data_IF_216395996692
#
_entry.id   IF_216395996692
#
_cell.length_a   1.000
_cell.length_b   1.000
_cell.length_c   1.000
_cell.angle_alpha   90.00
_cell.angle_beta   90.00
_cell.angle_gamma   90.00
#
_symmetry.space_group_name_H-M   'P 1'
#
loop_
_entity.id
_entity.type
_entity.pdbx_description
1 polymer ?
#
# COMPACT_ATOMS: atom_id res chain seq x y z
N UNK A 1 12.21 14.87 -16.70
CA UNK A 1 13.31 14.03 -17.35
C UNK A 1 12.72 12.94 -18.52
N UNK A 2 11.79 11.95 -17.94
CA UNK A 2 11.41 11.09 -18.62
C UNK A 2 10.51 11.89 -20.01
N UNK A 3 9.79 13.24 -20.16
CA UNK A 3 9.15 14.12 -20.79
C UNK A 3 10.31 14.16 -21.81
N UNK A 4 12.22 14.52 -21.15
CA UNK A 4 12.93 15.07 -22.19
C UNK A 4 13.27 14.04 -22.71
N UNK A 5 13.61 12.86 -22.04
CA UNK A 5 13.76 11.67 -22.91
C UNK A 5 13.04 11.25 -23.98
N UNK A 6 12.50 11.34 -24.09
CA UNK A 6 10.88 10.88 -25.18
C UNK A 6 10.80 11.80 -26.54
N UNK A 7 11.93 13.16 -26.35
CA UNK A 7 11.64 14.10 -27.37
C UNK A 7 13.16 14.01 -27.76
N UNK A 8 14.21 12.84 -27.07
CA UNK A 8 15.50 13.09 -27.51
C UNK A 8 15.98 11.48 -28.26
N UNK A 9 16.75 11.65 -29.10
CA UNK A 9 16.87 9.98 -29.44
C UNK A 9 17.74 9.05 -28.81
N UNK A 10 18.18 10.08 -27.71
CA UNK A 10 19.01 8.81 -26.30
C UNK A 10 18.38 7.98 -25.67
N UNK A 11 18.22 6.52 -25.81
CA UNK A 11 17.58 5.74 -24.39
C UNK A 11 18.46 6.24 -23.55
N UNK A 12 20.00 6.93 -23.40
CA UNK A 12 20.04 6.99 -21.88
C UNK A 12 19.58 7.76 -21.14
N UNK A 13 19.04 9.18 -22.29
CA UNK A 13 18.14 9.76 -21.15
C UNK A 13 17.13 9.03 -20.47
N UNK A 14 15.99 8.17 -20.90
CA UNK A 14 15.16 7.27 -20.47
C UNK A 14 15.31 6.59 -19.62
N UNK A 15 16.58 5.67 -19.12
CA UNK A 15 17.19 5.16 -18.29
C UNK A 15 17.76 5.98 -17.10
N UNK A 16 18.00 7.08 -16.89
CA UNK A 16 18.07 8.27 -16.04
C UNK A 16 17.04 8.57 -15.29
N UNK A 17 15.84 9.03 -16.47
CA UNK A 17 14.80 9.40 -15.69
C UNK A 17 13.57 8.30 -15.02
N UNK A 18 13.95 7.14 -15.48
CA UNK A 18 13.22 6.29 -14.69
C UNK A 18 13.91 6.10 -13.35
N UNK A 19 15.45 5.77 -13.30
CA UNK A 19 16.14 5.61 -12.45
C UNK A 19 15.73 7.00 -10.78
N UNK A 20 15.58 8.44 -12.05
CA UNK A 20 15.23 9.04 -10.58
C UNK A 20 14.08 8.95 -10.20
N UNK A 21 12.94 8.70 -10.77
CA UNK A 21 11.35 8.33 -10.81
C UNK A 21 10.94 7.17 -10.06
N UNK A 22 12.31 6.27 -10.11
CA UNK A 22 12.19 4.79 -8.97
C UNK A 22 12.52 5.56 -7.75
N UNK A 23 13.59 6.04 -7.47
CA UNK A 23 13.82 6.60 -6.52
C UNK A 23 12.54 7.84 -5.57
N UNK A 24 12.19 8.68 -6.28
CA UNK A 24 11.46 9.85 -5.64
C UNK A 24 9.91 9.27 -5.83
N UNK A 25 9.35 8.24 -6.84
CA UNK A 25 8.02 7.60 -6.00
C UNK A 25 7.71 6.78 -5.02
N UNK A 26 8.58 5.86 -4.87
CA UNK A 26 8.44 5.30 -3.17
C UNK A 26 8.48 6.33 -1.86
N UNK A 27 9.50 7.44 -2.17
CA UNK A 27 9.46 8.54 -0.84
C UNK A 27 8.35 9.31 -0.91
N UNK A 28 7.78 9.68 -1.87
CA UNK A 28 6.82 10.21 -2.54
C UNK A 28 5.04 9.41 -1.76
N UNK A 29 5.15 8.03 -2.00
CA UNK A 29 4.33 7.46 -1.54
C UNK A 29 4.23 7.32 0.13
N UNK A 30 5.05 7.34 0.62
CA UNK A 30 5.70 7.32 2.02
C UNK A 30 5.13 7.96 2.54
N UNK A 31 5.29 9.73 2.17
CA UNK A 31 5.12 10.81 2.68
C UNK A 31 3.74 10.70 2.54
N UNK A 32 2.94 10.74 1.32
CA UNK A 32 1.45 10.91 1.66
C UNK A 32 0.88 9.90 2.66
N UNK A 33 1.29 8.91 2.67
CA UNK A 33 0.35 8.02 3.41
C UNK A 33 0.89 8.66 5.01
N UNK A 34 2.00 8.82 4.97
CA UNK A 34 2.10 9.76 6.75
C UNK A 34 1.34 10.33 6.92
N UNK A 35 1.49 12.07 5.98
CA UNK A 35 0.72 12.77 5.96
C UNK A 35 -0.81 12.83 6.11
N UNK A 36 -1.47 11.70 5.61
CA UNK A 36 -2.44 11.70 5.16
C UNK A 36 -3.14 10.70 6.71
N UNK A 37 -2.37 10.01 7.05
CA UNK A 37 -2.68 9.44 8.40
C UNK A 37 -2.03 10.03 9.89
N UNK A 38 -1.47 10.91 9.80
CA UNK A 38 -1.45 12.45 10.37
C UNK A 38 -2.43 13.11 10.98
N UNK A 39 -3.11 13.89 9.97
CA UNK A 39 -4.19 14.47 9.77
C UNK A 39 -5.38 14.39 9.72
N UNK A 40 -5.42 12.84 9.62
CA UNK A 40 -6.90 12.71 9.71
C UNK A 40 -7.25 12.08 11.01
N UNK A 41 -9.13 12.50 11.85
CA UNK A 41 -9.55 12.69 12.61
C UNK A 41 -9.03 10.47 13.31
N UNK A 42 -8.99 10.48 14.35
CA UNK A 42 -9.12 9.09 14.66
C UNK A 42 -10.02 7.43 14.21
N UNK A 43 -11.36 8.56 13.97
CA UNK A 43 -12.35 7.72 13.09
C UNK A 43 -12.43 7.54 11.83
N UNK A 44 -11.87 8.38 11.06
CA UNK A 44 -11.72 8.23 9.60
C UNK A 44 -10.83 7.76 9.21
N UNK A 45 -9.35 7.74 10.11
CA UNK A 45 -8.00 6.86 9.59
C UNK A 45 -7.90 6.04 8.67
N UNK A 46 -8.31 5.03 9.05
CA UNK A 46 -8.67 3.87 7.83
C UNK A 46 -9.13 4.34 6.10
N UNK A 47 -10.77 5.45 6.20
CA UNK A 47 -10.86 5.07 4.86
C UNK A 47 -9.76 6.61 4.06
N UNK A 48 -9.41 7.81 4.96
CA UNK A 48 -8.34 8.59 4.70
C UNK A 48 -7.12 7.60 4.05
N UNK A 49 -6.65 6.80 4.42
CA UNK A 49 -5.17 6.18 4.06
C UNK A 49 -5.65 5.19 3.16
N UNK A 50 -7.06 4.69 3.12
CA UNK A 50 -7.42 3.74 1.84
C UNK A 50 -7.82 4.24 0.45
N UNK A 51 -7.67 6.21 0.33
CA UNK A 51 -8.16 6.72 -0.95
C UNK A 51 -6.64 7.13 -1.19
N UNK A 52 -5.90 7.09 -0.55
CA UNK A 52 -3.97 6.42 -1.30
C UNK A 52 -4.17 5.59 -2.52
N UNK A 53 -4.56 3.76 -2.08
CA UNK A 53 -5.02 3.00 -3.31
C UNK A 53 -5.99 3.47 -4.04
N UNK A 54 -6.87 3.61 -3.98
CA UNK A 54 -8.26 4.42 -4.46
C UNK A 54 -7.26 5.12 -5.63
N UNK A 55 -6.59 6.47 -5.24
CA UNK A 55 -6.19 7.04 -6.25
C UNK A 55 -5.17 6.43 -6.96
N UNK A 56 -4.10 5.35 -6.42
CA UNK A 56 -3.46 4.66 -7.73
C UNK A 56 -3.95 3.79 -8.25
N UNK A 57 -5.49 3.45 -8.17
CA UNK A 57 -6.08 2.27 -8.99
C UNK A 57 -6.56 3.48 -10.17
N UNK A 58 -6.91 4.35 -9.39
CA UNK A 58 -7.87 5.35 -10.60
C UNK A 58 -6.81 5.60 -11.75
N UNK A 59 -5.25 6.16 -11.37
CA UNK A 59 -3.83 6.76 -11.95
C UNK A 59 -4.15 5.97 -12.80
N UNK A 60 -4.08 4.09 -12.16
CA UNK A 60 -3.87 2.84 -13.07
C UNK A 60 -4.78 2.72 -14.60
N UNK A 61 -5.76 3.14 -14.29
CA UNK A 61 -6.62 3.06 -14.81
C UNK A 61 -6.84 4.41 -16.05
N UNK A 62 -6.36 5.53 -15.37
CA UNK A 62 -5.98 6.51 -16.55
C UNK A 62 -5.12 6.37 -17.59
N UNK A 63 -3.89 5.81 -16.93
CA UNK A 63 -2.99 5.04 -17.45
C UNK A 63 -2.96 3.83 -18.80
N UNK A 64 -3.37 3.31 -18.19
CA UNK A 64 -4.23 2.16 -19.26
C UNK A 64 -4.98 2.36 -20.27
N UNK A 65 -6.03 3.48 -20.24
CA UNK A 65 -6.79 3.97 -21.16
C UNK A 65 -6.47 4.70 -22.02
N UNK A 66 -5.39 5.57 -21.50
CA UNK A 66 -4.25 6.81 -22.38
C UNK A 66 -3.55 5.60 -23.02
N UNK A 67 -3.08 4.65 -22.28
CA UNK A 67 -1.79 2.99 -23.06
C UNK A 67 -2.42 2.36 -24.73
N UNK A 68 -4.13 2.75 -24.50
CA UNK A 68 -4.49 2.16 -25.73
C UNK A 68 -4.06 2.43 -27.22
N UNK A 69 -3.83 1.94 -28.27
CA UNK A 69 -3.38 2.39 -29.40
C UNK A 69 -4.44 3.20 -29.79
N UNK A 70 -5.94 2.87 -29.79
CA UNK A 70 -6.95 3.53 -30.49
C UNK A 70 -7.19 5.18 -29.64
N UNK A 71 -6.48 5.55 -28.66
CA UNK A 71 -6.67 6.79 -27.91
C UNK A 71 -5.63 7.31 -28.27
N UNK A 72 -4.24 7.21 -28.20
CA UNK A 72 -2.81 7.78 -28.45
C UNK A 72 -2.46 7.39 -29.34
N UNK A 73 -2.47 6.44 -30.19
CA UNK A 73 -1.57 5.97 -30.87
C UNK A 73 -0.12 5.30 -30.89
N UNK A 74 0.76 5.50 -31.28
CA UNK A 74 1.64 5.44 -31.09
C UNK A 74 2.79 6.42 -30.01
N UNK A 75 2.07 7.72 -29.88
CA UNK A 75 2.77 8.98 -29.54
C UNK A 75 3.41 8.23 -27.89
N UNK A 76 4.12 8.15 -27.40
CA UNK A 76 4.60 7.59 -26.09
C UNK A 76 5.09 8.44 -25.07
N UNK A 77 5.54 10.10 -26.24
CA UNK A 77 5.69 11.33 -25.78
C UNK A 77 4.44 11.80 -24.79
N UNK A 78 3.62 11.02 -25.45
CA UNK A 78 2.01 12.07 -25.14
C UNK A 78 1.88 11.65 -23.57
N UNK A 79 1.97 9.94 -23.53
CA UNK A 79 1.84 9.49 -22.52
C UNK A 79 2.87 9.46 -21.37
N UNK A 80 4.30 10.07 -21.75
CA UNK A 80 4.78 10.78 -20.71
C UNK A 80 4.28 12.27 -19.75
N UNK A 81 3.45 12.81 -20.87
CA UNK A 81 3.54 13.99 -20.24
C UNK A 81 2.12 14.27 -19.34
N UNK A 82 1.51 13.07 -19.14
CA UNK A 82 -0.03 13.48 -19.00
C UNK A 82 0.19 13.56 -17.28
N UNK A 83 0.92 12.61 -16.68
CA UNK A 83 1.50 12.69 -15.22
C UNK A 83 2.01 13.73 -14.64
N UNK A 84 2.52 14.91 -15.48
CA UNK A 84 3.18 15.85 -15.26
C UNK A 84 1.92 17.01 -14.62
N UNK A 85 1.11 16.99 -15.49
CA UNK A 85 -0.05 17.69 -15.11
C UNK A 85 -0.35 17.67 -13.88
N UNK A 86 -1.23 16.28 -13.24
CA UNK A 86 -1.70 16.53 -11.81
C UNK A 86 -0.34 16.65 -10.60
N UNK A 87 0.88 16.62 -11.21
CA UNK A 87 2.50 16.38 -10.46
C UNK A 87 2.44 17.61 -10.32
N UNK A 88 2.26 19.20 -11.21
CA UNK A 88 2.29 20.43 -10.90
C UNK A 88 1.42 20.90 -9.79
N UNK A 89 0.09 20.17 -10.37
CA UNK A 89 -1.31 21.14 -9.74
C UNK A 89 -0.88 20.63 -7.95
N UNK A 90 -0.78 19.50 -8.14
CA UNK A 90 -0.42 18.56 -6.73
C UNK A 90 0.42 19.67 -5.91
N UNK A 91 1.90 19.51 -6.41
CA UNK A 91 2.62 20.51 -5.78
C UNK A 91 2.75 22.18 -5.57
N UNK A 92 1.59 22.81 -6.48
CA UNK A 92 1.36 23.91 -6.23
C UNK A 92 0.09 24.18 -5.09
N UNK A 93 -0.73 23.11 -4.83
CA UNK A 93 -1.84 22.65 -3.68
C UNK A 93 -0.78 22.72 -2.54
N UNK A 94 -0.21 21.65 -2.62
CA UNK A 94 0.82 21.33 -1.10
C UNK A 94 1.64 23.17 -0.20
N UNK A 95 2.13 23.60 -1.36
CA UNK A 95 2.65 24.77 -1.21
C UNK A 95 1.72 25.80 -0.02
N UNK A 96 0.48 25.57 -0.22
CA UNK A 96 -0.35 26.43 0.61
C UNK A 96 -1.21 25.33 1.37
N UNK A 97 -0.84 24.22 1.73
CA UNK A 97 -1.16 23.47 3.27
C UNK A 97 -0.55 23.51 4.33
N UNK A 98 -0.72 23.85 5.23
CA UNK A 98 -0.05 24.11 6.86
C UNK A 98 0.54 22.48 6.74
N UNK A 99 2.00 22.51 7.44
CA UNK A 99 2.39 21.58 8.55
C UNK A 99 1.70 20.77 9.01
N UNK A 100 2.08 19.23 9.30
CA UNK A 100 1.03 17.71 10.14
C UNK A 100 0.96 18.44 11.82
N UNK A 101 -0.06 18.60 12.07
CA UNK A 101 -0.34 18.61 13.98
C UNK A 101 1.04 17.99 14.25
N UNK A 102 1.00 16.81 14.01
CA UNK A 102 2.22 16.08 14.72
C UNK A 102 3.06 16.41 14.91
N UNK A 103 4.03 16.80 13.61
CA UNK A 103 5.23 17.39 13.27
C UNK A 103 5.33 19.05 13.80
N UNK A 104 4.82 19.89 13.74
CA UNK A 104 4.34 20.96 14.38
C UNK A 104 4.70 20.90 16.10
N UNK A 105 3.91 19.89 16.72
CA UNK A 105 4.02 19.67 18.05
C UNK A 105 5.41 19.09 18.55
N UNK A 106 5.76 17.94 17.64
CA UNK A 106 6.88 16.87 18.08
C UNK A 106 8.30 17.40 17.27
N UNK A 107 8.49 17.38 16.09
CA UNK A 107 9.92 18.67 15.87
C UNK A 107 10.32 19.90 15.83
N UNK A 108 9.10 20.63 15.93
CA UNK A 108 9.12 21.96 16.38
C UNK A 108 8.73 22.59 17.33
N UNK A 109 8.27 21.79 18.63
CA UNK A 109 7.73 22.26 19.91
C UNK A 109 6.49 23.48 20.14
N UNK A 110 5.93 23.32 18.61
CA UNK A 110 4.96 24.38 18.60
C UNK A 110 3.40 24.31 18.59
N UNK A 111 3.19 24.66 19.62
CA UNK A 111 1.69 24.20 20.14
C UNK A 111 0.62 24.93 19.66
N UNK A 112 0.87 26.40 19.58
CA UNK A 112 0.09 27.26 18.54
C UNK A 112 -0.05 26.65 17.40
N UNK A 113 0.84 26.58 17.01
CA UNK A 113 1.06 26.52 15.31
C UNK A 113 0.62 24.84 14.66
N UNK A 114 0.32 24.20 16.12
CA UNK A 114 -0.35 22.54 16.12
C UNK A 114 -1.56 22.96 15.83
N UNK A 115 -2.03 23.30 16.83
CA UNK A 115 -3.09 23.67 17.57
C UNK A 115 -4.31 24.11 16.18
N UNK A 116 -3.35 24.99 15.17
CA UNK A 116 -4.25 25.98 14.49
C UNK A 116 -4.07 24.59 12.67
N UNK A 117 -2.93 23.82 12.51
CA UNK A 117 -2.99 23.05 11.53
C UNK A 117 -4.16 22.12 11.96
N UNK A 118 -4.48 21.81 13.52
CA UNK A 118 -5.66 20.58 13.80
C UNK A 118 -7.02 20.84 13.49
N UNK A 119 -6.78 22.42 13.99
CA UNK A 119 -8.33 23.39 13.78
C UNK A 119 -8.28 23.07 12.21
N UNK A 120 -7.82 23.90 10.80
CA UNK A 120 -7.71 23.48 10.11
C UNK A 120 -7.67 22.60 9.19
N UNK A 121 -7.41 21.32 9.53
CA UNK A 121 -7.95 19.96 9.00
C UNK A 121 -9.28 19.02 9.53
N UNK A 122 -9.31 19.40 11.19
CA UNK A 122 -10.38 18.70 11.46
C UNK A 122 -11.88 19.35 11.92
N UNK A 123 -11.45 20.85 11.81
CA UNK A 123 -12.45 22.17 12.08
C UNK A 123 -12.19 22.33 13.67
N UNK A 124 -12.95 22.93 14.17
CA UNK A 124 -13.44 23.66 15.41
C UNK A 124 -13.90 22.77 16.05
N UNK A 125 -13.28 21.73 16.73
CA UNK A 125 -14.50 20.70 17.95
C UNK A 125 -13.84 20.93 19.56
N UNK A 126 -15.00 20.61 20.03
CA UNK A 126 -14.42 20.70 21.89
C UNK A 126 -13.51 19.64 22.29
N UNK A 127 -13.45 18.64 21.62
CA UNK A 127 -12.48 17.41 21.62
C UNK A 127 -10.84 17.74 20.96
N UNK A 128 -10.61 18.87 20.52
CA UNK A 128 -9.30 19.37 20.00
C UNK A 128 -8.12 19.86 21.27
N UNK A 129 -8.92 19.95 22.38
CA UNK A 129 -7.91 19.97 23.34
C UNK A 129 -7.55 18.68 24.30
N UNK A 130 -8.07 17.81 23.77
CA UNK A 130 -7.83 16.84 24.31
C UNK A 130 -7.04 16.11 23.76
N UNK A 131 -7.25 15.93 22.41
CA UNK A 131 -6.38 15.38 21.58
C UNK A 131 -4.87 16.02 21.28
N UNK A 132 -5.03 17.20 21.25
CA UNK A 132 -3.31 18.14 21.97
C UNK A 132 -3.18 17.64 22.77
N UNK A 133 -3.62 17.28 24.32
CA UNK A 133 -2.89 16.99 25.22
C UNK A 133 -2.53 15.41 25.26
N UNK A 134 -3.27 14.25 24.40
CA UNK A 134 -2.72 13.63 23.70
C UNK A 134 -1.49 13.37 23.17
N UNK A 135 -1.40 14.36 22.27
CA UNK A 135 -0.26 14.89 21.50
C UNK A 135 1.02 14.57 22.01
N UNK A 136 0.75 15.78 23.46
CA UNK A 136 1.83 16.09 23.68
C UNK A 136 2.18 15.34 25.17
N UNK A 137 1.71 14.25 25.44
CA UNK A 137 1.82 13.17 26.24
C UNK A 137 3.01 12.60 25.24
N UNK A 138 2.42 11.85 24.18
CA UNK A 138 3.12 11.14 23.37
C UNK A 138 4.32 11.93 22.47
N UNK A 139 4.58 13.55 22.80
CA UNK A 139 5.80 13.84 22.29
C UNK A 139 6.69 13.83 23.77
N UNK A 140 6.61 14.01 24.47
CA UNK A 140 7.23 13.81 26.42
C UNK A 140 7.94 12.33 26.27
N UNK A 141 7.07 11.38 25.73
CA UNK A 141 7.51 10.05 25.69
C UNK A 141 8.79 10.02 24.56
N UNK A 142 8.96 10.96 23.84
CA UNK A 142 9.59 10.52 22.84
C UNK A 142 10.84 11.18 22.44
N UNK A 143 11.54 12.70 23.17
CA UNK A 143 12.19 13.29 23.78
C UNK A 143 13.55 12.35 24.48
N UNK A 144 13.04 11.51 25.13
CA UNK A 144 13.97 10.60 26.08
C UNK A 144 14.66 9.97 24.84
N UNK A 145 13.96 9.19 24.14
CA UNK A 145 14.13 8.12 23.53
C UNK A 145 14.76 8.46 21.49
N UNK A 146 14.74 9.40 21.28
CA UNK A 146 15.12 9.88 20.25
C UNK A 146 16.13 10.25 19.50
N UNK A 147 17.02 10.24 20.72
CA UNK A 147 18.59 10.71 20.64
C UNK A 147 19.53 9.08 20.26
N UNK A 148 18.48 7.46 20.57
CA UNK A 148 19.38 6.55 19.83
C UNK A 148 18.85 6.09 18.30
N UNK A 149 19.52 6.86 17.47
CA UNK A 149 19.41 6.01 15.55
C UNK A 149 18.24 4.58 15.78
N UNK A 150 16.87 4.99 15.71
CA UNK A 150 15.53 4.00 15.62
C UNK A 150 16.11 2.85 15.00
N UNK A 151 17.24 3.30 13.65
CA UNK A 151 17.06 1.45 12.71
C UNK A 151 17.63 0.74 13.43
N UNK A 152 18.49 0.89 14.55
CA UNK A 152 19.27 -0.22 15.29
C UNK A 152 18.21 -0.37 16.19
N UNK A 153 17.54 0.39 17.25
CA UNK A 153 16.34 0.17 18.21
C UNK A 153 15.32 -0.85 17.47
N UNK A 154 15.25 -0.27 16.23
CA UNK A 154 13.87 -1.01 15.69
C UNK A 154 14.12 -3.17 15.63
N UNK A 155 15.75 -3.21 15.25
CA UNK A 155 16.28 -4.39 14.95
C UNK A 155 16.33 -5.16 16.45
N UNK A 156 17.11 -4.20 17.59
CA UNK A 156 17.51 -4.73 19.00
C UNK A 156 16.08 -4.93 19.48
N UNK A 157 14.87 -4.23 19.72
CA UNK A 157 14.01 -4.34 20.67
C UNK A 157 12.66 -5.65 20.52
N UNK A 158 12.35 -6.27 20.92
CA UNK A 158 11.87 -7.37 20.53
C UNK A 158 10.17 -7.31 20.10
N UNK A 159 9.82 -5.81 20.78
CA UNK A 159 8.38 -5.64 20.53
C UNK A 159 8.33 -5.11 19.13
N UNK A 160 9.38 -4.05 18.23
CA UNK A 160 9.44 -3.57 17.10
C UNK A 160 10.13 -4.37 16.35
N UNK A 161 10.73 -5.49 16.52
CA UNK A 161 10.77 -6.81 15.87
C UNK A 161 9.90 -7.71 15.30
N UNK A 162 8.74 -7.70 16.63
CA UNK A 162 7.99 -8.53 15.84
C UNK A 162 6.52 -7.82 14.90
N UNK A 163 6.72 -6.08 15.70
CA UNK A 163 5.68 -4.88 14.60
C UNK A 163 6.36 -4.95 13.29
N UNK A 164 7.69 -5.33 12.94
CA UNK A 164 8.68 -5.41 11.86
C UNK A 164 8.51 -6.84 10.97
N UNK A 165 8.19 -7.96 11.43
CA UNK A 165 7.81 -9.02 10.69
C UNK A 165 6.55 -9.37 10.63
N UNK A 166 5.61 -8.98 11.34
CA UNK A 166 4.08 -8.64 11.11
C UNK A 166 3.91 -7.67 10.02
N UNK A 167 4.52 -6.59 9.58
CA UNK A 167 4.52 -5.61 8.93
C UNK A 167 4.91 -6.38 7.35
N UNK A 168 5.94 -6.80 7.21
CA UNK A 168 6.87 -7.55 6.33
C UNK A 168 5.62 -8.97 5.74
N UNK A 169 5.49 -9.65 6.81
CA UNK A 169 4.33 -10.54 6.30
C UNK A 169 3.11 -10.16 5.70
N UNK A 170 2.30 -9.07 6.06
CA UNK A 170 1.42 -8.57 5.26
C UNK A 170 1.43 -8.06 3.72
N UNK A 171 2.88 -7.43 4.25
CA UNK A 171 3.26 -7.02 2.58
C UNK A 171 3.61 -8.17 1.92
N UNK A 172 4.29 -9.37 2.25
CA UNK A 172 4.25 -10.69 1.27
C UNK A 172 2.94 -10.70 0.65
N UNK A 173 1.88 -10.65 1.66
CA UNK A 173 0.73 -11.09 0.43
C UNK A 173 -0.03 -10.10 -0.57
N UNK A 174 0.88 -8.87 -0.62
CA UNK A 174 0.99 -7.84 -2.01
C UNK A 174 1.51 -8.32 -3.25
N UNK A 175 2.75 -9.53 -3.04
CA UNK A 175 3.47 -9.56 -3.93
C UNK A 175 3.09 -10.01 -5.09
N UNK A 176 2.02 -10.71 -5.47
CA UNK A 176 1.53 -11.90 -6.54
C UNK A 176 0.97 -10.32 -7.55
N UNK A 177 0.45 -9.14 -6.49
CA UNK A 177 -0.39 -7.95 -7.71
C UNK A 177 0.57 -7.82 -8.29
N UNK A 178 1.53 -7.23 -8.08
CA UNK A 178 2.87 -6.55 -9.49
C UNK A 178 3.33 -7.41 -10.36
N UNK A 179 3.26 -8.48 -10.56
CA UNK A 179 3.45 -9.63 -11.98
C UNK A 179 1.80 -9.45 -12.72
N UNK A 180 0.89 -9.95 -12.14
CA UNK A 180 -0.44 -10.12 -12.40
C UNK A 180 -0.51 -8.51 -13.18
N UNK A 181 -0.49 -7.21 -12.66
CA UNK A 181 -0.87 -5.68 -13.05
C UNK A 181 -0.27 -5.66 -14.08
N UNK A 182 1.06 -6.02 -14.36
CA UNK A 182 2.15 -5.79 -15.02
C UNK A 182 2.59 -5.92 -16.73
N UNK A 183 1.91 -7.58 -16.35
CA UNK A 183 1.99 -8.52 -17.56
C UNK A 183 0.93 -9.72 -17.48
N UNK A 184 -0.48 -9.12 -16.87
CA UNK A 184 -1.20 -9.52 -17.10
C UNK A 184 -1.96 -10.24 -18.74
N UNK A 185 -1.77 -9.50 -19.69
CA UNK A 185 -1.86 -9.78 -21.14
C UNK A 185 -1.10 -10.84 -21.85
N UNK A 186 0.42 -10.54 -20.96
CA UNK A 186 1.12 -11.85 -21.63
C UNK A 186 0.58 -13.31 -20.80
N UNK A 187 0.12 -13.30 -19.73
CA UNK A 187 -0.10 -14.20 -19.44
C UNK A 187 -1.55 -14.99 -19.44
N UNK A 188 -2.76 -14.43 -20.49
CA UNK A 188 -3.34 -14.72 -20.72
C UNK A 188 -2.95 -15.22 -22.46
N UNK A 189 -2.16 -14.31 -23.24
CA UNK A 189 -1.94 -14.64 -24.38
C UNK A 189 -1.03 -16.00 -24.19
N UNK A 190 0.10 -16.73 -22.89
CA UNK A 190 0.50 -17.55 -22.37
C UNK A 190 -0.74 -19.24 -22.69
N UNK A 191 -1.60 -18.27 -22.08
CA UNK A 191 -3.04 -19.42 -22.32
C UNK A 191 -3.69 -19.64 -23.53
N UNK A 192 -3.37 -18.93 -24.64
CA UNK A 192 -3.73 -19.78 -25.52
C UNK A 192 -5.16 -18.79 -25.90
N UNK A 193 -5.41 -17.36 -25.30
CA UNK A 193 -6.34 -16.42 -24.99
C UNK A 193 -6.03 -15.50 -25.88
N UNK A 194 -6.94 -15.41 -27.16
CA UNK A 194 -6.90 -14.58 -28.09
C UNK A 194 -6.37 -13.19 -27.53
N UNK A 195 -5.27 -12.30 -28.39
CA UNK A 195 -4.60 -11.04 -28.07
C UNK A 195 -5.48 -9.85 -28.12
N UNK A 196 -6.71 -10.03 -28.35
CA UNK A 196 -7.93 -8.95 -28.89
C UNK A 196 -8.25 -9.09 -27.09
N UNK A 197 -8.62 -10.60 -26.58
CA UNK A 197 -9.33 -10.72 -25.34
C UNK A 197 -8.49 -10.50 -24.28
N UNK A 198 -7.14 -10.78 -24.36
CA UNK A 198 -6.24 -10.72 -23.46
C UNK A 198 -6.05 -8.88 -22.95
N UNK A 199 -6.04 -8.10 -23.86
CA UNK A 199 -5.90 -6.94 -23.57
C UNK A 199 -7.24 -6.25 -23.12
N UNK A 200 -8.57 -6.37 -23.68
CA UNK A 200 -9.76 -6.52 -23.40
C UNK A 200 -10.01 -7.00 -21.93
N UNK A 201 -9.13 -8.16 -21.46
CA UNK A 201 -9.47 -8.68 -20.00
C UNK A 201 -8.78 -7.57 -18.98
N UNK A 202 -7.37 -7.45 -19.73
CA UNK A 202 -6.18 -6.57 -18.95
C UNK A 202 -6.81 -5.34 -18.31
N UNK A 203 -7.33 -4.87 -18.92
CA UNK A 203 -8.14 -3.49 -19.01
C UNK A 203 -9.41 -3.22 -17.97
N UNK A 204 -10.20 -4.27 -18.13
CA UNK A 204 -11.01 -4.53 -17.13
C UNK A 204 -10.57 -5.08 -16.13
N UNK A 205 -9.70 -5.36 -15.78
CA UNK A 205 -8.94 -5.55 -14.81
C UNK A 205 -8.63 -4.40 -13.85
N UNK A 206 -8.26 -3.50 -14.66
CA UNK A 206 -7.89 -2.24 -13.51
C UNK A 206 -9.34 -1.41 -13.29
N UNK A 207 -10.61 -1.36 -13.59
CA UNK A 207 -11.83 -0.99 -14.09
C UNK A 207 -12.29 -1.84 -12.57
N UNK A 208 -12.13 -3.06 -12.59
CA UNK A 208 -12.11 -4.10 -11.32
C UNK A 208 -11.61 -3.56 -10.25
N UNK A 209 -10.28 -3.15 -10.11
CA UNK A 209 -9.15 -2.80 -9.36
C UNK A 209 -10.39 -1.30 -8.61
N UNK A 210 -10.33 -0.52 -9.86
CA UNK A 210 -10.78 0.37 -9.13
C UNK A 210 -12.16 0.41 -8.11
N UNK A 211 -13.17 -0.25 -8.70
CA UNK A 211 -14.31 -0.30 -8.03
C UNK A 211 -14.26 -0.82 -6.79
N UNK A 212 -13.05 -2.20 -6.79
CA UNK A 212 -12.43 -2.75 -5.02
C UNK A 212 -11.57 -1.42 -4.22
N UNK A 213 -11.42 -0.96 -5.04
CA UNK A 213 -10.94 0.40 -4.22
C UNK A 213 -11.30 1.08 -3.75
N UNK A 214 -12.85 1.38 -4.43
CA UNK A 214 -13.61 2.61 -4.03
C UNK A 214 -14.51 2.08 -2.85
N UNK A 215 -14.66 0.35 -3.22
CA UNK A 215 -15.99 -0.33 -1.98
C UNK A 215 -14.88 -0.79 -0.68
N UNK A 216 -13.51 -0.87 -1.16
CA UNK A 216 -12.97 -0.81 -0.01
C UNK A 216 -12.87 0.35 0.97
N UNK A 217 -12.42 1.57 0.33
CA UNK A 217 -12.70 3.10 1.32
C UNK A 217 -13.36 3.00 2.04
N UNK A 218 -14.79 2.69 2.07
CA UNK A 218 -16.22 2.46 2.65
C UNK A 218 -16.07 1.37 3.02
N UNK A 219 -15.51 0.27 3.15
CA UNK A 219 -15.92 -0.73 4.69
C UNK A 219 -14.44 -0.84 5.38
N UNK A 220 -13.53 0.26 5.24
CA UNK A 220 -12.63 -0.26 5.75
C UNK A 220 -12.58 0.17 7.21
N UNK A 221 -13.62 1.58 7.71
CA UNK A 221 -13.68 1.62 8.85
C UNK A 221 -14.77 1.37 9.57
N UNK A 222 -15.57 0.01 9.00
CA UNK A 222 -16.87 -0.75 9.13
C UNK A 222 -16.30 -2.15 9.87
N UNK A 223 -15.47 -2.57 8.94
CA UNK A 223 -15.04 -3.78 9.34
C UNK A 223 -13.53 -3.98 10.17
N UNK A 224 -13.00 -4.89 11.69
CA UNK A 224 -12.65 -5.41 11.78
C UNK A 224 -11.10 -5.26 10.67
N UNK A 225 -9.84 -4.92 10.77
CA UNK A 225 -9.00 -5.41 9.79
C UNK A 225 -8.27 -6.03 9.77
N UNK A 226 -8.22 -6.86 10.89
CA UNK A 226 -7.64 -8.59 10.99
C UNK A 226 -8.79 -9.27 10.31
N UNK A 227 -9.93 -8.87 10.10
CA UNK A 227 -10.91 -9.77 9.57
C UNK A 227 -10.70 -9.82 8.27
N UNK A 228 -10.87 -8.23 7.45
CA UNK A 228 -11.15 -8.04 6.34
C UNK A 228 -9.75 -8.44 5.60
N UNK A 229 -8.78 -8.59 6.27
CA UNK A 229 -6.92 -9.00 5.52
C UNK A 229 -7.19 -10.43 5.27
N UNK A 230 -7.45 -10.71 6.45
CA UNK A 230 -7.56 -12.50 6.34
C UNK A 230 -8.63 -13.59 5.61
N UNK A 231 -9.74 -12.40 5.54
CA UNK A 231 -10.72 -13.18 4.05
C UNK A 231 -10.58 -12.69 2.53
N UNK A 232 -9.90 -11.65 2.45
CA UNK A 232 -9.42 -11.13 1.46
C UNK A 232 -8.34 -11.67 0.92
N UNK A 233 -7.10 -12.14 2.44
CA UNK A 233 -5.87 -12.68 1.85
C UNK A 233 -5.89 -14.33 1.08
N UNK A 234 -7.20 -14.84 2.18
CA UNK A 234 -7.63 -16.36 2.10
C UNK A 234 -8.03 -16.61 0.19
N UNK A 235 -9.09 -15.40 0.24
CA UNK A 235 -10.01 -15.48 -1.43
C UNK A 235 -8.39 -15.03 -1.88
N UNK A 236 -7.59 -14.22 -1.97
CA UNK A 236 -6.26 -14.30 -3.01
C UNK A 236 -5.55 -15.53 -3.10
N UNK A 237 -5.26 -16.57 -1.83
CA UNK A 237 -4.19 -17.39 -2.30
C UNK A 237 -5.31 -18.36 -2.82
N UNK A 238 -6.64 -18.38 -2.77
CA UNK A 238 -7.41 -19.85 -3.41
C UNK A 238 -7.73 -19.36 -4.60
N UNK A 239 -7.80 -18.07 -5.12
CA UNK A 239 -7.95 -17.38 -6.52
C UNK A 239 -6.72 -18.16 -7.26
N UNK A 240 -5.70 -17.51 -6.80
CA UNK A 240 -4.72 -17.93 -7.56
C UNK A 240 -3.60 -19.11 -7.43
N UNK A 241 -4.41 -19.77 -6.52
CA UNK A 241 -4.24 -21.60 -6.75
C UNK A 241 -5.19 -22.06 -7.62
N UNK A 242 -6.45 -21.39 -8.02
CA UNK A 242 -7.51 -21.96 -9.23
C UNK A 242 -6.63 -21.46 -10.35
N UNK A 243 -6.06 -20.59 -10.32
CA UNK A 243 -5.44 -19.76 -11.26
C UNK A 243 -4.63 -20.98 -12.25
N UNK A 244 -3.42 -21.42 -11.56
CA UNK A 244 -2.64 -22.13 -11.55
C UNK A 244 -3.33 -23.98 -11.97
N UNK A 245 -4.60 -24.22 -11.17
CA UNK A 245 -5.05 -25.44 -11.86
C UNK A 245 -5.77 -25.42 -13.38
N UNK A 246 -6.19 -24.03 -13.09
CA UNK A 246 -7.22 -23.99 -14.79
C UNK A 246 -6.51 -23.73 -15.65
N UNK A 247 -5.13 -22.98 -15.44
CA UNK A 247 -3.70 -22.81 -16.48
C UNK A 247 -3.70 -24.63 -16.70
N UNK A 248 -3.47 -25.46 -16.04
CA UNK A 248 -2.73 -26.67 -15.96
C UNK A 248 -3.71 -27.66 -17.05
N UNK A 249 -5.38 -27.01 -16.57
CA UNK A 249 -6.20 -28.16 -16.78
C UNK A 249 -6.52 -27.52 -18.36
N UNK A 250 -6.05 -26.13 -18.86
CA UNK A 250 -6.17 -25.60 -20.25
C UNK A 250 -8.05 -24.47 -20.13
N UNK A 251 -8.26 -24.91 -19.17
CA UNK A 251 -9.56 -24.41 -18.93
C UNK A 251 -9.22 -22.61 -18.38
N UNK A 252 -9.32 -22.11 -20.11
CA UNK A 252 -8.58 -20.78 -20.29
C UNK A 252 -9.91 -19.44 -19.25
N UNK A 253 -10.83 -19.64 -19.50
CA UNK A 253 -12.47 -19.04 -19.03
C UNK A 253 -12.33 -18.97 -17.32
N UNK A 254 -11.85 -20.25 -16.81
CA UNK A 254 -11.70 -20.00 -15.76
C UNK A 254 -10.34 -19.62 -15.32
N UNK A 255 -9.50 -19.44 -15.60
CA UNK A 255 -8.13 -18.78 -15.37
C UNK A 255 -8.13 -17.16 -15.72
N UNK A 256 -8.78 -17.00 -16.50
CA UNK A 256 -9.23 -15.36 -16.68
C UNK A 256 -10.54 -14.98 -15.40
N UNK A 257 -11.27 -15.68 -15.25
CA UNK A 257 -12.34 -15.57 -13.75
C UNK A 257 -11.66 -15.61 -12.43
N UNK A 258 -10.18 -16.09 -12.00
CA UNK A 258 -9.59 -16.56 -10.88
C UNK A 258 -8.93 -15.56 -10.87
N UNK A 259 -8.15 -14.67 -12.01
CA UNK A 259 -7.28 -13.52 -11.63
C UNK A 259 -8.51 -12.42 -11.37
N UNK A 260 -9.54 -12.35 -11.85
CA UNK A 260 -10.43 -11.23 -11.84
C UNK A 260 -10.52 -11.26 -9.97
N UNK A 261 -11.04 -12.65 -10.00
CA UNK A 261 -12.16 -12.57 -8.04
C UNK A 261 -10.51 -12.16 -7.57
N UNK A 262 -9.31 -12.33 -7.81
CA UNK A 262 -7.84 -12.44 -7.55
C UNK A 262 -7.97 -10.82 -7.00
N UNK A 263 -7.93 -10.22 -8.20
CA UNK A 263 -8.13 -8.61 -8.32
C UNK A 263 -8.66 -7.70 -7.41
N UNK A 264 -10.27 -8.14 -7.30
CA UNK A 264 -10.86 -7.79 -6.63
C UNK A 264 -10.90 -8.30 -5.11
N UNK A 265 -10.05 -9.30 -4.64
CA UNK A 265 -10.46 -9.49 -3.22
C UNK A 265 -9.04 -8.60 -2.76
N UNK A 266 -7.92 -9.06 -3.53
CA UNK A 266 -6.47 -7.68 -3.43
C UNK A 266 -6.99 -6.10 -3.19
N UNK A 267 -7.94 -5.90 -3.75
CA UNK A 267 -8.30 -4.48 -4.01
C UNK A 267 -9.16 -3.77 -2.90
N UNK A 268 -10.07 -5.04 -2.43
CA UNK A 268 -10.82 -4.57 -1.75
C UNK A 268 -10.22 -4.84 0.12
N UNK A 269 -9.41 -5.77 -0.11
CA UNK A 269 -8.59 -5.86 1.68
C UNK A 269 -7.44 -5.83 1.50
N UNK A 270 -6.50 -6.61 1.24
CA UNK A 270 -5.40 -6.80 0.91
C UNK A 270 -4.46 -5.17 0.79
N UNK A 271 -4.83 -4.94 -0.51
CA UNK A 271 -3.84 -3.47 -0.51
C UNK A 271 -3.93 -2.94 0.15
N UNK A 272 -5.19 -2.03 0.67
CA UNK A 272 -5.37 -0.95 1.19
C UNK A 272 -4.73 -0.80 2.89
N UNK A 273 -5.23 -2.12 3.39
CA UNK A 273 -4.87 -2.44 4.77
C UNK A 273 -3.53 -2.73 4.67
N UNK A 274 -2.68 -3.24 3.90
CA UNK A 274 -1.12 -3.29 3.98
C UNK A 274 -0.15 -2.28 3.99
N UNK A 275 -0.34 -1.19 3.61
CA UNK A 275 -0.07 0.08 3.39
C UNK A 275 0.20 1.03 4.69
N UNK A 276 -1.22 0.57 5.35
CA UNK A 276 -1.19 1.85 6.76
C UNK A 276 -1.58 0.80 8.11
N UNK A 277 -0.81 -1.04 8.06
CA UNK A 277 -0.89 -1.10 9.07
C UNK A 277 0.50 -1.05 9.69
N UNK A 278 1.26 -1.24 8.48
CA UNK A 278 2.69 -0.96 9.40
C UNK A 278 3.25 0.37 9.82
N UNK A 279 2.94 1.53 10.02
CA UNK A 279 2.42 3.06 11.20
C UNK A 279 1.53 2.76 12.37
N UNK A 280 0.52 1.69 11.92
CA UNK A 280 -0.24 1.37 13.14
C UNK A 280 0.08 0.58 14.26
N UNK A 281 1.49 -0.39 13.95
CA UNK A 281 1.84 -0.97 14.73
C UNK A 281 3.07 -0.31 15.51
N UNK A 282 3.56 0.39 15.64
CA UNK A 282 4.46 1.10 16.02
C UNK A 282 4.47 2.46 16.71
N UNK A 283 5.31 3.46 17.44
CA UNK A 283 5.02 4.28 18.18
C UNK A 283 5.52 5.52 17.05
N UNK A 284 5.06 6.73 16.84
CA UNK A 284 5.61 7.84 16.24
C UNK A 284 6.73 8.02 16.19
N UNK A 285 7.52 7.74 17.04
CA UNK A 285 9.20 7.69 17.03
C UNK A 285 9.79 6.80 15.62
N UNK A 286 9.29 5.60 15.73
CA UNK A 286 9.76 4.58 14.89
C UNK A 286 9.00 4.80 14.01
N UNK A 287 8.30 5.54 13.32
CA UNK A 287 6.86 4.94 12.82
C UNK A 287 7.65 5.30 10.82
N UNK A 288 8.62 6.72 11.03
CA UNK A 288 9.28 6.78 9.58
C UNK A 288 10.09 5.81 9.22
N UNK A 289 10.20 5.71 10.34
CA UNK A 289 12.19 4.33 10.20
C UNK A 289 11.21 2.91 9.86
N UNK A 290 10.30 2.49 10.67
CA UNK A 290 9.78 1.18 10.18
C UNK A 290 9.39 1.04 8.96
N UNK A 291 8.22 2.23 8.10
CA UNK A 291 7.87 2.63 6.86
C UNK A 291 9.37 2.34 6.16
N UNK A 292 9.96 3.15 5.95
CA UNK A 292 11.31 2.48 5.09
C UNK A 292 11.84 1.54 5.41
N UNK A 293 12.17 0.77 6.56
CA UNK A 293 12.76 -0.61 6.33
C UNK A 293 11.67 -1.52 5.45
N UNK A 294 10.21 -1.30 5.97
CA UNK A 294 9.38 -2.59 5.03
C UNK A 294 9.09 -2.03 4.01
N UNK A 295 9.17 -0.92 3.39
CA UNK A 295 9.16 -0.23 1.84
C UNK A 295 10.25 -0.89 1.37
N UNK A 296 11.77 -1.15 2.04
CA UNK A 296 12.70 -1.06 1.19
C UNK A 296 12.73 -2.99 1.04
N UNK A 297 12.42 -3.63 1.50
CA UNK A 297 12.41 -5.09 2.15
C UNK A 297 11.21 -5.44 0.49
N UNK A 298 9.89 -4.83 0.80
CA UNK A 298 9.08 -4.75 -0.05
C UNK A 298 9.40 -4.69 -1.67
N UNK A 299 10.10 -3.73 -1.30
CA UNK A 299 10.78 -3.04 -3.02
C UNK A 299 11.85 -4.41 -3.46
N UNK A 300 12.69 -4.89 -2.72
CA UNK A 300 13.11 -5.90 -3.29
C UNK A 300 12.58 -6.92 -3.20
N UNK A 301 11.69 -7.27 -2.52
CA UNK A 301 10.86 -8.56 -3.48
C UNK A 301 10.13 -8.25 -4.13
N UNK A 302 9.54 -7.35 -4.60
CA UNK A 302 8.69 -6.82 -5.80
C UNK A 302 9.70 -7.05 -7.32
N UNK A 303 10.58 -6.51 -7.20
CA UNK A 303 11.78 -6.76 -8.23
C UNK A 303 12.79 -7.76 -8.57
N UNK A 304 12.86 -8.99 -7.19
CA UNK A 304 13.16 -10.25 -7.23
C UNK A 304 12.16 -11.10 -8.02
N UNK A 305 10.65 -10.55 -7.39
CA UNK A 305 9.77 -11.87 -8.37
C UNK A 305 9.12 -11.66 -9.43
N UNK A 306 8.98 -10.35 -9.56
CA UNK A 306 8.46 -9.79 -10.68
C UNK A 306 10.22 -9.97 -11.91
N UNK A 307 11.06 -10.16 -11.75
CA UNK A 307 12.07 -10.39 -12.62
C UNK A 307 12.26 -11.80 -12.62
N UNK A 308 11.95 -12.81 -11.74
CA UNK A 308 11.71 -14.36 -11.76
C UNK A 308 10.63 -14.79 -12.42
N UNK A 309 9.69 -13.94 -12.55
CA UNK A 309 8.05 -14.63 -12.70
C UNK A 309 8.14 -14.79 -14.42
N UNK A 310 8.86 -13.61 -15.12
CA UNK A 310 8.31 -14.03 -17.24
C UNK A 310 9.04 -15.12 -17.29
N UNK A 311 10.44 -14.77 -16.97
CA UNK A 311 11.25 -16.47 -17.57
C UNK A 311 10.31 -17.52 -16.65
N UNK A 312 10.39 -17.91 -15.57
CA UNK A 312 10.08 -18.93 -15.06
C UNK A 312 8.52 -19.50 -15.51
N UNK A 313 7.73 -18.58 -16.09
CA UNK A 313 6.36 -18.71 -16.91
C UNK A 313 6.70 -19.59 -18.35
N UNK A 314 7.42 -18.87 -18.62
CA UNK A 314 7.98 -19.75 -20.15
C UNK A 314 8.91 -21.13 -20.15
N UNK A 315 9.04 -21.27 -19.21
CA UNK A 315 9.92 -22.40 -18.86
C UNK A 315 9.28 -23.26 -17.96
N UNK A 316 8.17 -22.87 -17.27
CA UNK A 316 7.68 -23.91 -16.73
C UNK A 316 5.97 -23.66 -16.52
N UNK A 317 5.50 -22.56 -17.12
CA UNK A 317 4.29 -22.92 -17.28
C UNK A 317 3.63 -22.19 -15.75
N UNK A 318 2.34 -21.57 -16.12
CA UNK A 318 1.84 -21.03 -14.55
C UNK A 318 2.13 -21.71 -13.29
N UNK A 319 2.69 -23.03 -13.35
CA UNK A 319 3.29 -23.70 -11.82
C UNK A 319 3.87 -22.60 -11.32
N UNK A 320 5.11 -21.59 -12.00
CA UNK A 320 5.97 -21.14 -11.11
C UNK A 320 5.08 -20.25 -9.92
N UNK A 321 3.90 -20.20 -10.26
CA UNK A 321 2.75 -18.80 -9.11
C UNK A 321 3.65 -19.63 -7.97
N UNK A 322 3.24 -21.05 -7.76
CA UNK A 322 3.24 -21.82 -6.69
C UNK A 322 4.42 -21.35 -5.82
N UNK A 323 5.40 -21.81 -6.08
CA UNK A 323 6.49 -21.23 -4.93
C UNK A 323 6.86 -20.03 -4.41
N UNK A 324 6.72 -19.10 -6.10
CA UNK A 324 7.16 -18.20 -5.98
C UNK A 324 6.31 -16.94 -4.98
N UNK A 325 4.28 -17.30 -5.11
CA UNK A 325 3.73 -16.34 -4.57
C UNK A 325 3.01 -17.36 -3.49
N UNK A 326 2.16 -18.45 -3.88
CA UNK A 326 1.06 -19.10 -3.09
C UNK A 326 2.21 -19.45 -1.84
N UNK A 327 3.02 -20.59 -1.54
CA UNK A 327 3.92 -20.60 -0.62
C UNK A 327 3.80 -19.86 0.45
N UNK A 328 5.06 -18.72 -0.20
CA UNK A 328 4.99 -17.84 1.05
C UNK A 328 3.65 -16.96 1.44
N UNK A 329 3.24 -16.54 0.38
CA UNK A 329 1.96 -15.76 0.96
C UNK A 329 0.56 -17.03 2.32
N UNK A 330 0.63 -17.83 1.52
CA UNK A 330 0.03 -18.52 2.55
C UNK A 330 0.90 -19.08 4.19
N UNK A 331 2.25 -18.97 4.34
CA UNK A 331 2.83 -19.37 5.48
C UNK A 331 2.41 -17.84 5.77
N UNK A 332 3.12 -16.53 5.53
CA UNK A 332 3.04 -15.06 5.83
C UNK A 332 1.00 -15.14 6.01
N UNK A 333 0.25 -15.50 5.27
CA UNK A 333 -0.93 -14.95 5.61
C UNK A 333 -1.07 -16.58 7.34
N UNK A 334 -0.81 -17.77 7.77
CA UNK A 334 -1.03 -18.44 8.42
C UNK A 334 -0.17 -17.44 9.80
N UNK A 335 0.80 -16.87 9.65
CA UNK A 335 1.33 -15.97 10.79
C UNK A 335 0.81 -14.46 10.81
N UNK A 336 0.11 -14.20 10.31
CA UNK A 336 -0.85 -12.84 10.38
C UNK A 336 -2.04 -13.52 11.10
N UNK A 337 -2.38 -15.03 10.67
CA UNK A 337 -3.68 -15.17 11.66
C UNK A 337 -3.35 -15.04 13.29
N UNK A 338 -2.38 -15.32 13.32
CA UNK A 338 -1.51 -15.68 14.88
C UNK A 338 -1.21 -14.92 15.37
N UNK A 339 -0.46 -13.49 14.75
CA UNK A 339 0.02 -12.82 15.23
C UNK A 339 -0.26 -11.76 15.30
N UNK A 340 -1.38 -11.13 14.30
CA UNK A 340 -1.63 -9.59 14.09
C UNK A 340 -2.90 -9.55 15.18
N UNK A 341 -2.59 -8.22 15.90
CA UNK A 341 -3.68 -7.70 16.79
C UNK A 341 -4.34 -7.14 16.02
N UNK A 342 -5.93 -6.48 16.62
CA UNK A 342 -7.18 -5.67 16.10
C UNK A 342 -6.14 -4.05 16.51
N UNK A 343 -6.32 -3.55 15.00
CA UNK A 343 -6.02 -1.91 15.18
C UNK A 343 -6.90 -0.97 14.72
N UNK A 344 -8.15 -1.92 14.24
CA UNK A 344 -9.60 -0.87 14.21
C UNK A 344 -9.62 0.12 15.36
N UNK A 345 -9.40 1.13 15.04
CA UNK A 345 -10.51 1.77 16.30
C UNK A 345 -9.15 2.15 17.71
N UNK A 346 -8.25 1.38 17.96
CA UNK A 346 -6.83 1.60 19.26
C UNK A 346 -6.59 2.80 18.72
N UNK A 347 -5.73 3.10 20.23
CA UNK A 347 -5.09 4.18 20.06
C UNK A 347 -3.66 3.40 19.52
N UNK A 348 -2.39 4.31 19.44
CA UNK A 348 -1.02 3.24 18.76
C UNK A 348 -0.69 2.76 20.33
N UNK A 349 -0.42 3.67 21.11
CA UNK A 349 0.08 3.22 22.48
C UNK A 349 -0.59 1.60 23.03
N UNK A 350 -2.25 1.39 23.28
CA UNK A 350 -2.39 0.18 23.32
C UNK A 350 -2.18 -0.97 22.80
N UNK A 351 -1.75 -0.92 21.30
CA UNK A 351 -1.60 -1.40 20.45
C UNK A 351 0.08 -2.13 20.82
N UNK A 352 1.16 -1.30 20.87
CA UNK A 352 2.12 -1.43 21.47
C UNK A 352 2.35 -2.13 23.09
N UNK A 353 1.53 -2.16 23.83
CA UNK A 353 1.37 -2.23 24.96
C UNK A 353 0.98 -3.67 24.63
N UNK A 354 -0.34 -4.51 23.73
CA UNK A 354 -0.20 -5.69 23.27
C UNK A 354 0.69 -6.37 23.15
N UNK A 355 1.83 -5.52 21.93
CA UNK A 355 2.70 -6.53 21.63
C UNK A 355 4.17 -6.53 22.48
N UNK A 356 4.07 -6.19 23.65
CA UNK A 356 4.85 -6.18 24.78
C UNK A 356 4.27 -7.44 25.70
N UNK A 357 3.12 -7.53 25.22
CA UNK A 357 2.61 -8.78 26.14
C UNK A 357 1.87 -8.27 27.34
N UNK A 358 1.84 -6.42 27.53
CA UNK A 358 0.80 -6.23 28.58
C UNK A 358 -0.39 -6.74 27.98
N UNK A 359 -0.99 -7.67 28.74
CA UNK A 359 -2.72 -7.56 28.58
C UNK A 359 -3.43 -7.21 29.23
N UNK A 360 -3.73 -5.82 29.14
CA UNK A 360 -4.75 -4.87 30.22
C UNK A 360 -6.08 -5.87 29.98
N UNK A 361 -6.77 -6.65 31.05
CA UNK A 361 -7.34 -7.21 31.22
C UNK A 361 -8.79 -6.38 30.39
N UNK A 362 -9.43 -6.60 29.08
CA UNK A 362 -10.38 -5.56 28.87
C UNK A 362 -11.35 -5.92 29.60
N UNK A 363 -11.73 -4.82 30.60
CA UNK A 363 -12.76 -4.00 31.22
C UNK A 363 -13.94 -3.64 29.99
N UNK A 364 -14.92 -4.78 29.86
CA UNK A 364 -16.05 -4.81 28.77
C UNK A 364 -16.84 -3.54 29.54
N UNK A 365 -16.94 -2.51 29.00
CA UNK A 365 -17.99 -1.55 29.73
C UNK A 365 -19.25 -1.90 28.97
N UNK A 366 -19.71 -2.60 28.63
CA UNK A 366 -21.33 -2.32 27.95
C UNK A 366 -22.03 -0.96 27.97
N UNK A 367 -22.30 -0.27 27.43
CA UNK A 367 -23.55 0.47 27.55
C UNK A 367 -23.61 1.02 26.05
#
# INVERSE_FOLDING_TARGET
MQMIASLTPFPEILIVGRIITAVFSPLSDAALILYLQEISPSNLRGTMSSLFSTGYAVMCLFGVFLGHEDVLGHSLTVLLFVPVIPGVISTLILVFLPETPKFLMISRHNMKAALASLRFYQGDREELQDELDKLQVESKGGDAEESQGGMKMIMSTRHLRRALTISVAVLVLTLPFYPILQNSTYFFTHLNVPNHIAQLSSSLLMVLLTFACITSTSIVDKLPRRWMLLTAGSSCMLSLTAFVVAAECGLQALAVASVFVFVFSYGVGVGPVAWFISPELVPLQYRSAMFCICYGIHSMLVVLTNFATVPLLGAIGAVCFVPIYIIPCSLALAYVYFSLPETKGRDTLDIVEELKGHTRKRNVISA
#
